data_IF_846882108930
#
_entry.id   IF_846882108930
#
_cell.length_a   1.000
_cell.length_b   1.000
_cell.length_c   1.000
_cell.angle_alpha   90.00
_cell.angle_beta   90.00
_cell.angle_gamma   90.00
#
_symmetry.space_group_name_H-M   'P 1'
#
loop_
_entity.id
_entity.type
_entity.pdbx_description
1 polymer ?
#
# COMPACT_ATOMS: atom_id res chain seq x y z
N UNK A 1 23.68 -23.01 -2.38
CA UNK A 1 23.49 -21.39 -2.44
C UNK A 1 22.26 -21.24 -3.69
N UNK A 2 21.10 -20.62 -3.01
CA UNK A 2 20.01 -20.27 -3.71
C UNK A 2 18.62 -20.12 -2.80
N UNK A 3 18.78 -19.43 -2.45
CA UNK A 3 17.34 -18.46 -1.84
C UNK A 3 16.81 -17.83 -2.62
N UNK A 4 15.80 -18.31 -3.45
CA UNK A 4 14.73 -17.63 -4.04
C UNK A 4 13.60 -17.23 -3.40
N UNK A 5 13.50 -15.66 -2.87
CA UNK A 5 12.88 -15.00 -2.11
C UNK A 5 11.75 -14.19 -3.01
N UNK A 6 10.56 -14.90 -3.62
CA UNK A 6 9.53 -14.69 -3.69
C UNK A 6 8.56 -14.28 -2.63
N UNK A 7 8.76 -13.28 -2.12
CA UNK A 7 7.46 -12.58 -1.09
C UNK A 7 7.43 -11.40 -1.93
N UNK A 8 6.34 -11.58 -3.06
CA UNK A 8 5.10 -10.84 -3.30
C UNK A 8 4.40 -10.08 -2.44
N UNK A 9 4.93 -8.80 -1.81
CA UNK A 9 4.09 -8.03 -1.02
C UNK A 9 2.46 -8.52 -1.17
N UNK A 10 1.62 -8.76 -0.85
CA UNK A 10 0.27 -8.63 -0.78
C UNK A 10 -0.37 -7.61 -1.25
N UNK A 11 -0.21 -6.63 -2.11
CA UNK A 11 -0.71 -5.86 -2.38
C UNK A 11 -1.64 -5.90 -3.40
N UNK A 12 -2.62 -5.33 -3.08
CA UNK A 12 -3.90 -5.17 -4.03
C UNK A 12 -3.55 -4.46 -5.12
N UNK A 13 -3.58 -4.71 -6.72
CA UNK A 13 -3.21 -4.02 -7.51
C UNK A 13 -4.00 -3.00 -8.45
N UNK A 14 -5.03 -3.30 -7.44
CA UNK A 14 -6.25 -2.55 -8.65
C UNK A 14 -6.61 -1.52 -7.48
N UNK A 15 -5.61 -1.39 -6.36
CA UNK A 15 -5.51 -0.42 -5.24
C UNK A 15 -4.47 0.73 -5.40
N UNK A 16 -5.30 2.05 -4.96
CA UNK A 16 -3.98 2.90 -4.38
C UNK A 16 -3.03 2.45 -3.58
N UNK A 17 -1.71 2.88 -3.24
CA UNK A 17 -0.82 2.91 -2.12
C UNK A 17 -2.02 3.13 -0.96
N UNK A 18 -2.94 4.53 -1.17
CA UNK A 18 -3.41 4.51 0.22
C UNK A 18 -4.48 3.73 0.29
N UNK A 19 -4.93 2.86 -0.71
CA UNK A 19 -6.00 1.88 -0.26
C UNK A 19 -5.60 0.62 0.27
N UNK A 20 -4.15 0.44 -0.16
CA UNK A 20 -3.73 -0.99 0.30
C UNK A 20 -3.33 -0.83 1.74
N UNK A 21 -2.82 0.47 2.35
CA UNK A 21 -2.29 0.75 3.54
C UNK A 21 -3.89 0.29 4.49
N UNK A 22 -4.90 1.65 3.66
CA UNK A 22 -6.11 1.40 4.25
C UNK A 22 -6.99 -0.06 4.54
N UNK A 23 -6.90 -0.65 3.89
CA UNK A 23 -7.86 -1.91 3.42
C UNK A 23 -7.79 -2.78 5.01
N UNK A 24 -6.28 -3.19 5.57
CA UNK A 24 -6.69 -4.00 6.71
C UNK A 24 -6.89 -3.01 8.19
N UNK A 25 -7.45 -1.65 7.81
CA UNK A 25 -7.69 -0.86 9.15
C UNK A 25 -9.27 -0.33 9.27
N UNK A 26 -9.56 -0.96 7.75
CA UNK A 26 -10.61 -1.10 7.42
C UNK A 26 -11.49 -2.50 7.61
N UNK A 27 -10.74 -3.87 7.62
CA UNK A 27 -10.85 -5.09 8.24
C UNK A 27 -11.43 -4.82 9.80
N UNK A 28 -10.23 -4.20 10.63
CA UNK A 28 -10.43 -3.99 11.68
C UNK A 28 -11.63 -2.85 12.45
N UNK A 29 -12.19 -2.47 11.46
CA UNK A 29 -13.36 -1.66 11.91
C UNK A 29 -13.20 -0.54 12.21
N UNK A 30 -11.75 -0.06 12.00
CA UNK A 30 -11.26 1.75 12.81
C UNK A 30 -12.31 2.69 11.11
N UNK A 31 -12.63 4.09 12.24
CA UNK A 31 -13.34 5.25 11.61
C UNK A 31 -12.42 5.39 10.42
N UNK A 32 -13.30 6.19 9.53
CA UNK A 32 -12.76 6.72 8.60
C UNK A 32 -11.54 7.61 8.55
N UNK A 33 -12.19 8.68 9.58
CA UNK A 33 -11.22 9.32 10.15
C UNK A 33 -9.53 8.99 10.53
N UNK A 34 -9.89 7.69 11.80
CA UNK A 34 -8.91 7.10 11.85
C UNK A 34 -8.04 6.61 11.09
N UNK A 35 -8.30 5.80 9.87
CA UNK A 35 -7.71 5.10 9.01
C UNK A 35 -6.81 6.74 8.10
N UNK A 36 -7.38 7.39 7.95
CA UNK A 36 -6.92 9.13 7.40
C UNK A 36 -5.55 9.59 8.17
N UNK A 37 -5.86 9.50 9.58
CA UNK A 37 -4.60 9.82 10.49
C UNK A 37 -3.56 8.80 10.13
N UNK A 38 -4.07 7.74 10.40
CA UNK A 38 -3.32 6.49 10.51
C UNK A 38 -2.42 6.47 9.35
N UNK A 39 -2.68 6.28 8.16
CA UNK A 39 -2.15 6.01 6.34
C UNK A 39 -1.22 7.40 6.86
N UNK A 40 -1.50 8.72 7.00
CA UNK A 40 -1.13 10.14 6.66
C UNK A 40 0.41 10.11 7.58
N UNK A 41 -0.09 9.66 9.02
CA UNK A 41 1.50 9.69 9.75
C UNK A 41 2.13 8.23 9.19
N UNK A 42 2.11 7.19 9.13
CA UNK A 42 2.56 6.00 8.10
C UNK A 42 2.91 6.79 6.98
N UNK A 43 2.64 7.32 5.89
CA UNK A 43 3.40 8.25 4.86
C UNK A 43 3.99 9.04 5.36
N UNK A 44 4.08 9.55 6.47
CA UNK A 44 5.43 10.72 6.54
C UNK A 44 6.37 10.04 6.95
N UNK A 45 6.28 9.02 7.73
CA UNK A 45 7.40 8.31 8.59
C UNK A 45 8.03 7.56 7.81
N UNK A 46 7.68 7.21 6.74
CA UNK A 46 8.13 6.33 5.42
C UNK A 46 8.38 7.59 4.34
N UNK A 47 8.23 9.03 4.02
CA UNK A 47 8.29 9.84 2.89
C UNK A 47 7.97 9.36 1.81
N UNK A 48 6.72 8.33 1.60
CA UNK A 48 5.64 7.88 0.83
C UNK A 48 4.69 8.71 0.45
N UNK A 49 4.58 9.77 1.26
CA UNK A 49 3.29 10.93 1.45
C UNK A 49 3.06 10.73 -0.35
N UNK A 50 3.87 11.35 -1.10
CA UNK A 50 3.93 11.60 -2.58
C UNK A 50 3.38 10.34 -3.53
N UNK A 51 3.53 9.17 -3.07
CA UNK A 51 3.10 7.77 -3.48
C UNK A 51 1.47 7.61 -3.40
N UNK A 52 1.06 8.39 -1.96
CA UNK A 52 -0.26 7.63 -1.51
C UNK A 52 -1.38 7.69 -2.69
N UNK A 53 -1.57 8.43 -3.70
CA UNK A 53 -2.61 8.97 -4.92
C UNK A 53 -1.63 7.95 -5.80
N UNK A 54 -1.09 7.15 -5.87
CA UNK A 54 -0.73 6.19 -7.21
C UNK A 54 -1.11 5.09 -7.12
N UNK A 55 -1.42 4.75 -8.11
CA UNK A 55 -1.80 2.80 -8.31
C UNK A 55 -0.37 2.14 -8.60
N UNK A 56 -0.73 0.91 -7.98
CA UNK A 56 0.49 0.53 -7.68
C UNK A 56 0.29 -0.20 -9.06
N UNK A 57 -0.70 -0.95 -9.59
CA UNK A 57 -0.50 -1.46 -10.80
C UNK A 57 -0.37 -0.88 -11.77
N UNK A 58 0.14 0.57 -11.88
CA UNK A 58 0.70 1.26 -13.31
C UNK A 58 2.34 1.00 -13.16
N UNK A 59 2.66 -0.22 -12.98
CA UNK A 59 4.37 -0.59 -13.18
C UNK A 59 4.11 -2.10 -13.90
N UNK A 60 4.23 -2.07 -15.72
CA UNK A 60 3.45 -2.41 -17.06
C UNK A 60 3.60 -3.98 -16.06
N UNK A 61 2.39 -4.35 -16.92
CA UNK A 61 2.28 -5.71 -17.15
C UNK A 61 3.30 -6.60 -18.59
N UNK A 62 4.27 -5.95 -18.64
CA UNK A 62 4.75 -5.73 -20.30
C UNK A 62 6.42 -5.53 -19.98
N UNK A 63 6.69 -5.33 -19.15
CA UNK A 63 8.55 -5.42 -18.75
C UNK A 63 8.72 -5.59 -17.58
N UNK A 64 8.67 -7.02 -17.46
CA UNK A 64 9.06 -8.49 -17.49
C UNK A 64 11.07 -8.69 -17.47
#
# INVERSE_FOLDING_TARGET
KLGIVYQKPTLFPHMSVFENIAYPLKIKKFSKEEIKIKVKQLSEDTEITHLLKRNIGRLSGGEM
#
